data_IF_891421589899
#
_entry.id   IF_891421589899
#
_cell.length_a   1.000
_cell.length_b   1.000
_cell.length_c   1.000
_cell.angle_alpha   90.00
_cell.angle_beta   90.00
_cell.angle_gamma   90.00
#
_symmetry.space_group_name_H-M   'P 1'
#
loop_
_entity.id
_entity.type
_entity.pdbx_description
1 polymer ?
#
# COMPACT_ATOMS: atom_id res chain seq x y z
N UNK A 1 -7.10 14.78 -20.20
CA UNK A 1 -7.03 14.59 -18.70
C UNK A 1 -6.66 13.40 -18.26
N UNK A 2 -5.44 13.48 -17.48
CA UNK A 2 -4.84 12.35 -16.71
C UNK A 2 -5.32 12.11 -15.40
N UNK A 3 -5.36 10.93 -14.40
CA UNK A 3 -5.38 10.91 -13.53
C UNK A 3 -4.35 10.31 -12.63
N UNK A 4 -3.74 10.56 -11.54
CA UNK A 4 -3.10 9.99 -10.95
C UNK A 4 -3.07 9.67 -9.19
N UNK A 5 -2.96 8.29 -9.11
CA UNK A 5 -3.66 7.74 -7.76
C UNK A 5 -2.33 7.71 -7.21
N UNK A 6 -2.26 8.00 -5.66
CA UNK A 6 -1.15 7.73 -4.86
C UNK A 6 -2.05 7.11 -3.37
N UNK A 7 -1.42 6.13 -3.57
CA UNK A 7 -1.87 4.94 -2.48
C UNK A 7 -0.50 4.98 -1.74
N UNK A 8 -0.37 4.95 0.09
CA UNK A 8 0.41 4.80 0.80
C UNK A 8 0.38 3.19 1.38
N UNK A 9 1.24 2.42 1.65
CA UNK A 9 1.17 1.07 2.21
C UNK A 9 0.65 1.08 3.43
N UNK A 10 -0.05 -0.11 3.62
CA UNK A 10 -0.75 -0.36 4.70
C UNK A 10 0.17 -0.33 6.21
N UNK A 11 -0.54 -0.49 7.23
CA UNK A 11 0.16 -0.08 8.58
C UNK A 11 1.15 -1.79 8.62
N UNK A 12 2.46 -1.25 9.16
CA UNK A 12 3.24 -2.14 9.61
C UNK A 12 3.18 -1.79 11.09
N UNK A 13 4.13 -2.80 11.63
CA UNK A 13 4.10 -2.70 12.97
C UNK A 13 5.04 -1.57 13.68
N UNK A 14 5.73 -0.67 12.76
CA UNK A 14 6.71 0.19 13.02
C UNK A 14 5.39 1.64 12.73
N UNK A 15 4.64 1.30 11.69
CA UNK A 15 4.15 2.40 11.80
C UNK A 15 3.19 2.74 13.17
N UNK A 16 2.37 1.46 13.14
CA UNK A 16 1.69 1.44 14.37
C UNK A 16 2.40 2.09 15.82
N UNK A 17 3.52 1.52 15.74
CA UNK A 17 4.08 2.15 16.95
C UNK A 17 5.19 3.57 16.97
N UNK A 18 4.50 4.43 16.01
CA UNK A 18 4.89 5.64 15.59
C UNK A 18 6.69 5.41 15.99
N UNK A 19 7.51 4.63 15.01
CA UNK A 19 8.57 4.50 14.57
C UNK A 19 8.91 4.55 13.22
N UNK A 20 10.07 5.33 13.08
CA UNK A 20 10.85 5.66 11.67
C UNK A 20 11.26 4.37 11.23
N UNK A 21 10.29 3.89 10.05
CA UNK A 21 10.85 2.50 9.30
C UNK A 21 12.28 2.94 8.27
N UNK A 22 12.32 4.18 7.65
CA UNK A 22 13.20 4.53 6.69
C UNK A 22 13.31 2.97 5.69
N UNK A 23 14.92 3.03 5.47
CA UNK A 23 14.76 1.41 4.36
C UNK A 23 14.72 0.08 4.92
N UNK A 24 14.49 0.13 6.00
CA UNK A 24 13.92 -1.08 6.73
C UNK A 24 13.18 -1.85 6.41
N UNK A 25 12.88 -3.18 5.96
CA UNK A 25 12.04 -3.83 5.36
C UNK A 25 11.22 -4.18 6.59
N UNK A 26 9.93 -3.98 6.51
CA UNK A 26 8.98 -4.32 7.61
C UNK A 26 7.36 -4.44 7.26
N UNK A 27 7.19 -5.39 7.73
CA UNK A 27 5.83 -6.25 6.57
C UNK A 27 4.70 -5.83 7.09
N UNK A 28 3.57 -5.89 6.00
CA UNK A 28 2.22 -5.29 6.71
C UNK A 28 1.76 -5.96 8.00
N UNK A 29 0.69 -5.38 8.76
CA UNK A 29 0.47 -6.27 9.63
C UNK A 29 -1.02 -6.56 9.11
N UNK A 30 -1.93 -7.69 9.62
CA UNK A 30 -3.37 -8.32 9.73
C UNK A 30 -4.03 -7.22 9.02
N UNK A 31 -3.64 -5.85 9.75
CA UNK A 31 -4.83 -4.92 9.91
C UNK A 31 -4.02 -3.91 8.74
N UNK A 32 -3.32 -4.03 8.33
CA UNK A 32 -2.27 -3.98 7.33
C UNK A 32 -2.84 -4.06 5.92
N UNK A 33 -2.78 -5.53 5.82
CA UNK A 33 -3.47 -5.93 4.63
C UNK A 33 -4.89 -5.91 4.41
N UNK A 34 -5.65 -5.96 5.32
CA UNK A 34 -7.21 -5.58 5.45
C UNK A 34 -7.61 -3.80 4.88
N UNK A 35 -6.49 -3.06 5.25
CA UNK A 35 -6.55 -1.60 4.25
C UNK A 35 -6.27 -1.61 3.16
N UNK A 36 -5.37 -2.16 3.25
CA UNK A 36 -4.78 -3.03 1.67
C UNK A 36 -6.06 -3.29 0.33
N UNK A 37 -6.34 -4.16 1.09
CA UNK A 37 -7.70 -4.88 0.24
C UNK A 37 -9.49 -4.20 0.31
N UNK A 38 -9.01 -2.87 1.35
CA UNK A 38 -10.13 -2.07 1.15
C UNK A 38 -10.26 -1.32 0.05
N UNK A 39 -9.09 -0.96 -0.38
CA UNK A 39 -8.87 -0.27 -1.48
C UNK A 39 -9.62 -0.73 -3.11
N UNK A 40 -9.75 -1.93 -3.18
CA UNK A 40 -10.37 -2.94 -4.63
C UNK A 40 -11.80 -2.03 -5.09
N UNK A 41 -12.61 -1.64 -4.22
CA UNK A 41 -13.73 -1.07 -4.19
C UNK A 41 -13.42 0.19 -5.00
N UNK A 42 -13.06 0.70 -4.65
CA UNK A 42 -12.48 2.42 -5.34
C UNK A 42 -11.42 1.93 -6.45
N UNK A 43 -10.36 1.64 -6.14
CA UNK A 43 -9.48 1.12 -7.60
C UNK A 43 -10.55 0.16 -8.81
N UNK A 44 -11.41 -0.47 -8.53
CA UNK A 44 -11.96 -0.88 -9.50
C UNK A 44 -13.08 -0.21 -10.48
N UNK A 45 -13.22 1.50 -9.70
CA UNK A 45 -13.99 2.52 -10.45
C UNK A 45 -13.40 2.97 -11.49
N UNK A 46 -11.98 2.87 -11.62
CA UNK A 46 -10.78 3.65 -12.03
C UNK A 46 -10.12 2.72 -13.35
N UNK A 47 -9.67 3.46 -14.12
CA UNK A 47 -8.85 3.26 -15.60
C UNK A 47 -7.58 2.86 -15.08
N UNK A 48 -7.07 2.05 -14.37
CA UNK A 48 -5.18 1.82 -14.10
C UNK A 48 -4.56 1.23 -15.22
N UNK A 49 -3.74 1.77 -15.91
CA UNK A 49 -3.11 1.23 -16.90
C UNK A 49 -1.90 1.14 -16.68
N UNK A 50 -1.12 1.61 -15.78
CA UNK A 50 0.43 1.38 -14.85
C UNK A 50 0.21 1.31 -13.67
N UNK A 51 0.51 0.45 -12.89
CA UNK A 51 1.16 0.28 -11.57
C UNK A 51 2.44 0.89 -11.03
N UNK A 52 3.25 2.10 -10.35
CA UNK A 52 4.18 2.33 -10.00
C UNK A 52 4.99 1.55 -8.16
N UNK A 53 5.85 0.96 -7.95
CA UNK A 53 5.56 0.55 -6.69
C UNK A 53 7.57 0.98 -6.03
N UNK A 54 7.39 1.09 -5.17
CA UNK A 54 8.66 0.84 -4.39
C UNK A 54 8.95 0.06 -3.84
N UNK A 55 10.25 -0.69 -3.84
CA UNK A 55 10.50 -2.13 -4.33
C UNK A 55 10.56 -2.67 -3.05
N UNK A 56 10.26 -2.12 -1.45
CA UNK A 56 9.81 -2.35 -0.40
C UNK A 56 8.67 -3.39 -0.03
N UNK A 57 8.61 -4.77 0.37
CA UNK A 57 8.02 -5.26 0.68
C UNK A 57 6.42 -5.04 1.02
N UNK A 58 6.18 -4.28 2.32
CA UNK A 58 5.18 -3.36 2.63
C UNK A 58 4.10 -2.30 1.53
N UNK A 59 4.85 -2.60 0.51
CA UNK A 59 4.40 -1.23 -0.37
C UNK A 59 4.43 -2.17 -1.74
N UNK A 60 4.94 -2.87 -1.98
CA UNK A 60 4.33 -4.61 -3.08
C UNK A 60 3.56 -5.37 -2.61
N UNK A 61 3.12 -5.80 -1.27
CA UNK A 61 2.39 -6.26 -0.46
C UNK A 61 0.59 -5.32 -0.75
N UNK A 62 1.04 -4.20 -0.32
CA UNK A 62 -0.10 -3.31 -0.68
C UNK A 62 -0.88 -3.38 -2.07
N UNK A 63 0.07 -3.10 -3.23
CA UNK A 63 -0.14 -3.32 -4.41
C UNK A 63 -0.59 -4.28 -4.57
N UNK A 64 -0.42 -5.59 -4.56
CA UNK A 64 -0.76 -6.70 -4.71
C UNK A 64 -2.51 -7.09 -4.25
N UNK A 65 -2.67 -6.33 -3.18
CA UNK A 65 -3.83 -6.83 -2.23
C UNK A 65 -5.07 -6.00 -2.76
N UNK A 66 -4.93 -4.28 -2.91
CA UNK A 66 -5.45 -3.53 -3.48
C UNK A 66 -5.81 -3.63 -5.07
#
# INVERSE_FOLDING_TARGET
MGELILVRHGETEWSRARRHTGLTDVPLTARGEEQARALRPALKERRVVRTLVSPAERARRTAELA
#
